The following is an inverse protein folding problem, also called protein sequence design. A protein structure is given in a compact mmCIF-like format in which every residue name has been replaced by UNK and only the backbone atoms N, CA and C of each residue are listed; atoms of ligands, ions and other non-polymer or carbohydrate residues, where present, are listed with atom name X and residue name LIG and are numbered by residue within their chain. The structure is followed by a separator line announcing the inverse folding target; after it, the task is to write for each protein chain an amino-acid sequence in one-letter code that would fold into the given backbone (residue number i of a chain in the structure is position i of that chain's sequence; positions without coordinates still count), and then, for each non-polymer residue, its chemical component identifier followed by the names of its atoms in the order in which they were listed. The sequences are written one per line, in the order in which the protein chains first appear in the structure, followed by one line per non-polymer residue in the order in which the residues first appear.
data_IF_243894844107
#
_entry.id   IF_243894844107
#
_cell.length_a   1.000
_cell.length_b   1.000
_cell.length_c   1.000
_cell.angle_alpha   90.00
_cell.angle_beta   90.00
_cell.angle_gamma   90.00
#
_symmetry.space_group_name_H-M   'P 1'
#
loop_
_entity.id
_entity.type
_entity.pdbx_description
1 polymer ?
#
# COMPACT_ATOMS: atom_id res chain seq x y z
N UNK A 1 -7.76 13.73 18.69
CA UNK A 1 -7.55 12.99 17.80
C UNK A 1 -6.75 11.53 18.51
N UNK A 2 -5.93 11.66 19.36
CA UNK A 2 -5.11 10.81 19.61
C UNK A 2 -5.71 9.60 21.07
N UNK A 3 -6.32 10.15 21.43
CA UNK A 3 -7.26 9.20 22.40
C UNK A 3 -8.24 8.12 21.70
N UNK A 4 -9.00 8.94 20.26
CA UNK A 4 -10.05 7.72 19.73
C UNK A 4 -8.63 6.71 19.01
N UNK A 5 -7.73 7.47 18.59
CA UNK A 5 -7.08 6.49 18.01
C UNK A 5 -6.23 4.81 18.59
N UNK A 6 -5.94 5.61 20.26
CA UNK A 6 -5.76 4.50 20.55
C UNK A 6 -6.76 3.28 20.85
N UNK A 7 -7.93 3.86 21.15
CA UNK A 7 -9.17 3.29 21.61
C UNK A 7 -9.49 2.40 20.45
N UNK A 8 -9.86 2.71 19.29
CA UNK A 8 -9.89 2.56 17.93
C UNK A 8 -8.94 1.07 17.49
N UNK A 9 -7.70 1.09 17.82
CA UNK A 9 -6.96 0.18 17.25
C UNK A 9 -6.45 -0.93 18.37
N UNK A 10 -7.39 -0.72 19.62
CA UNK A 10 -7.35 -2.25 20.62
C UNK A 10 -8.92 -2.63 20.15
N UNK A 11 -10.11 -1.24 19.81
CA UNK A 11 -11.65 -1.90 19.71
C UNK A 11 -11.83 -3.13 18.53
N UNK A 12 -10.95 -2.23 17.51
CA UNK A 12 -10.97 -2.79 15.97
C UNK A 12 -10.68 -4.25 15.54
N UNK A 13 -9.40 -4.96 16.22
CA UNK A 13 -9.24 -6.03 16.29
C UNK A 13 -9.89 -7.06 17.13
N UNK A 14 -10.32 -6.65 18.16
CA UNK A 14 -11.54 -6.83 19.64
C UNK A 14 -12.57 -7.17 18.77
N UNK A 15 -13.30 -6.54 17.99
CA UNK A 15 -14.80 -6.25 17.78
C UNK A 15 -14.61 -7.76 16.02
N UNK A 16 -13.71 -7.68 15.49
CA UNK A 16 -13.24 -8.12 14.41
C UNK A 16 -12.89 -9.94 14.72
N UNK A 17 -12.42 -10.17 16.06
CA UNK A 17 -12.15 -11.26 16.19
C UNK A 17 -13.74 -12.20 16.67
N UNK A 18 -14.50 -11.05 17.15
CA UNK A 18 -15.76 -11.82 17.41
C UNK A 18 -17.04 -11.99 16.29
N UNK A 19 -17.06 -10.80 15.20
CA UNK A 19 -17.84 -11.27 14.27
C UNK A 19 -16.91 -11.84 12.93
N UNK A 20 -16.18 -11.80 12.81
CA UNK A 20 -15.47 -12.96 12.02
C UNK A 20 -14.45 -14.05 12.58
N UNK A 21 -14.75 -15.07 13.28
CA UNK A 21 -14.10 -15.74 14.17
C UNK A 21 -13.24 -16.56 13.21
N UNK A 22 -11.56 -16.33 13.26
CA UNK A 22 -10.64 -16.61 12.39
C UNK A 22 -10.83 -18.22 12.06
N UNK A 23 -10.99 -18.58 10.73
CA UNK A 23 -11.19 -20.15 10.20
C UNK A 23 -10.09 -20.87 11.38
N UNK A 24 -8.46 -20.32 10.93
CA UNK A 24 -8.05 -20.95 11.57
C UNK A 24 -7.32 -20.56 12.98
N UNK A 25 -7.58 -20.87 14.05
CA UNK A 25 -7.07 -20.37 15.44
C UNK A 25 -5.63 -20.87 15.84
N UNK A 26 -5.20 -21.80 15.55
CA UNK A 26 -3.88 -22.70 15.53
C UNK A 26 -3.53 -23.42 13.98
N UNK A 27 -2.41 -22.89 13.90
CA UNK A 27 -1.14 -23.36 12.78
C UNK A 27 -0.11 -24.20 13.44
N UNK A 28 -0.42 -25.36 13.92
CA UNK A 28 0.69 -26.04 15.41
C UNK A 28 2.03 -26.34 14.46
N UNK A 29 2.25 -26.37 12.96
CA UNK A 29 3.50 -26.38 12.23
C UNK A 29 3.96 -24.82 11.98
N UNK A 30 3.03 -23.81 12.54
CA UNK A 30 3.78 -22.50 11.83
C UNK A 30 5.12 -22.05 11.68
N UNK A 31 6.19 -22.73 12.57
CA UNK A 31 7.69 -22.93 13.07
C UNK A 31 8.35 -23.50 11.87
N UNK A 32 7.49 -24.68 11.67
CA UNK A 32 8.28 -25.55 10.50
C UNK A 32 7.92 -25.09 9.59
N UNK A 33 6.60 -24.85 8.53
CA UNK A 33 5.77 -24.38 7.76
C UNK A 33 7.04 -22.85 7.38
N UNK A 34 6.97 -22.01 8.32
CA UNK A 34 8.16 -20.92 7.72
C UNK A 34 9.54 -21.21 7.81
N UNK A 35 10.51 -22.04 8.29
CA UNK A 35 11.41 -22.39 7.91
C UNK A 35 11.77 -22.91 6.65
N UNK A 36 10.51 -23.93 6.68
CA UNK A 36 10.77 -24.65 4.79
C UNK A 36 10.24 -23.85 3.83
N UNK A 37 9.68 -22.80 4.08
CA UNK A 37 9.57 -21.71 3.21
C UNK A 37 10.32 -20.82 2.82
N UNK A 38 10.81 -20.41 3.84
CA UNK A 38 12.64 -19.85 3.99
C UNK A 38 13.83 -20.56 3.44
N UNK A 39 13.78 -21.82 3.50
CA UNK A 39 14.85 -22.58 3.02
C UNK A 39 14.70 -22.43 1.32
N UNK A 40 12.90 -22.60 1.27
CA UNK A 40 12.73 -22.46 -0.33
C UNK A 40 13.05 -21.25 -0.79
N UNK A 41 12.54 -20.29 -0.30
CA UNK A 41 13.21 -18.72 -0.99
C UNK A 41 14.69 -18.24 -0.91
N UNK A 42 15.19 -19.30 0.05
CA UNK A 42 16.82 -19.01 0.03
C UNK A 42 17.39 -19.74 -1.31
N UNK A 43 16.82 -20.96 -1.66
CA UNK A 43 17.45 -21.67 -2.77
C UNK A 43 17.51 -20.98 -4.15
N UNK A 44 15.91 -19.96 -4.30
CA UNK A 44 15.95 -19.01 -5.31
C UNK A 44 16.80 -18.39 -5.34
N UNK A 45 17.43 -18.08 -4.24
CA UNK A 45 18.11 -16.30 -4.42
C UNK A 45 19.57 -16.51 -5.13
N UNK A 46 19.86 -17.56 -5.62
CA UNK A 46 21.13 -16.61 -6.82
C UNK A 46 20.84 -15.86 -7.70
N UNK A 47 20.05 -15.96 -7.87
CA UNK A 47 19.78 -14.92 -9.62
C UNK A 47 18.88 -14.02 -8.87
N UNK A 48 18.06 -13.74 -7.90
CA UNK A 48 17.17 -13.10 -7.58
C UNK A 48 17.77 -11.61 -6.13
N UNK A 49 18.96 -12.23 -6.12
CA UNK A 49 20.19 -11.45 -5.01
C UNK A 49 19.73 -9.58 -5.24
N UNK A 50 19.93 -9.10 -6.40
CA UNK A 50 20.24 -7.99 -7.24
C UNK A 50 18.78 -7.22 -6.49
N UNK A 51 17.59 -8.13 -7.15
CA UNK A 51 16.30 -7.75 -7.30
C UNK A 51 16.17 -7.00 -5.63
N UNK A 52 16.10 -8.11 -4.89
CA UNK A 52 15.81 -8.08 -3.48
C UNK A 52 16.49 -6.70 -2.56
N UNK A 53 17.83 -6.95 -2.37
CA UNK A 53 18.71 -5.88 -2.45
C UNK A 53 18.39 -4.16 -2.86
N UNK A 54 18.01 -3.86 -4.34
CA UNK A 54 17.67 -2.79 -4.73
C UNK A 54 16.00 -2.30 -3.99
N UNK A 55 14.94 -3.73 -4.20
CA UNK A 55 14.11 -3.02 -3.44
C UNK A 55 14.43 -2.46 -2.16
N UNK A 56 14.79 -3.44 -1.18
CA UNK A 56 15.47 -2.75 -0.01
C UNK A 56 16.06 -1.49 0.15
N UNK A 57 16.78 -1.28 -0.63
CA UNK A 57 17.89 0.38 -0.89
C UNK A 57 16.96 1.15 -1.23
N UNK A 58 15.94 0.69 -1.81
CA UNK A 58 14.91 2.09 -2.51
C UNK A 58 13.74 2.10 -1.63
N UNK A 59 13.52 1.09 -0.88
CA UNK A 59 12.50 1.56 0.44
C UNK A 59 13.07 2.17 1.51
N UNK A 60 14.25 1.93 2.14
CA UNK A 60 14.98 2.77 2.63
C UNK A 60 15.32 3.98 2.42
N UNK A 61 15.74 4.18 1.00
CA UNK A 61 16.34 5.52 0.67
C UNK A 61 14.60 6.51 0.53
N UNK A 62 14.19 5.91 -0.15
CA UNK A 62 12.60 5.86 -0.69
C UNK A 62 11.93 6.72 0.90
N UNK A 63 12.08 6.50 1.88
CA UNK A 63 11.63 6.97 3.21
C UNK A 63 12.29 8.20 3.74
N UNK A 64 13.94 7.49 3.84
CA UNK A 64 14.67 8.59 4.36
C UNK A 64 15.24 9.77 3.02
N UNK A 65 15.04 9.72 1.92
CA UNK A 65 15.05 10.88 1.06
C UNK A 65 13.48 11.30 1.28
N UNK A 66 12.48 11.43 1.64
CA UNK A 66 11.25 11.63 2.01
C UNK A 66 11.32 12.52 3.32
N UNK A 67 12.08 11.56 4.36
CA UNK A 67 12.41 12.51 5.91
C UNK A 67 13.07 13.65 5.30
N UNK A 68 14.16 13.69 4.80
CA UNK A 68 15.65 14.26 5.05
C UNK A 68 15.24 15.06 4.16
N UNK A 69 14.63 15.13 2.70
CA UNK A 69 14.04 16.77 2.29
C UNK A 69 13.36 17.34 3.01
N UNK A 70 14.26 18.06 3.73
CA UNK A 70 13.90 19.10 4.77
C UNK A 70 13.92 20.11 4.46
N UNK A 71 12.76 20.35 3.84
CA UNK A 71 12.36 22.19 2.91
C UNK A 71 11.81 22.34 1.85
N UNK A 72 11.32 21.32 1.16
CA UNK A 72 10.87 21.14 0.43
C UNK A 72 9.26 20.66 -0.19
N UNK A 73 8.41 21.12 0.22
CA UNK A 73 6.65 20.53 0.33
C UNK A 73 6.44 20.19 -1.02
N UNK A 74 6.94 18.72 -1.74
CA UNK A 74 6.50 17.47 -2.18
C UNK A 74 5.73 17.20 -2.05
N UNK A 75 4.71 17.02 -2.75
CA UNK A 75 3.63 16.51 -3.10
C UNK A 75 3.85 14.71 -2.93
N UNK A 76 2.27 14.32 -2.37
CA UNK A 76 2.94 12.42 -2.00
C UNK A 76 2.65 12.04 -3.50
N UNK A 77 1.88 12.46 -4.54
CA UNK A 77 1.65 11.69 -5.77
C UNK A 77 3.39 12.03 -6.93
N UNK A 78 3.70 13.19 -6.35
CA UNK A 78 5.22 13.41 -6.99
C UNK A 78 6.29 12.72 -6.62
N UNK A 79 6.11 12.32 -5.35
CA UNK A 79 6.93 11.70 -4.90
C UNK A 79 6.93 9.81 -5.24
N UNK A 80 5.63 9.33 -5.28
CA UNK A 80 5.37 7.81 -5.67
C UNK A 80 5.58 8.07 -7.28
N UNK A 81 5.98 8.89 -8.26
CA UNK A 81 6.03 9.18 -9.65
C UNK A 81 7.57 9.08 -9.84
N UNK A 82 8.22 10.06 -9.06
CA UNK A 82 9.91 9.58 -8.93
C UNK A 82 10.20 8.39 -8.16
N UNK A 83 9.38 7.56 -7.45
CA UNK A 83 9.91 6.30 -7.36
C UNK A 83 9.34 5.48 -8.17
N UNK A 84 8.67 5.28 -8.43
CA UNK A 84 8.08 4.30 -9.83
C UNK A 84 9.28 4.81 -10.65
N UNK A 85 9.69 5.94 -11.60
CA UNK A 85 10.82 6.19 -12.44
C UNK A 85 11.77 5.39 -12.02
N UNK A 86 12.29 5.73 -10.70
CA UNK A 86 13.88 5.34 -10.57
C UNK A 86 13.93 3.44 -10.10
N UNK A 87 12.23 2.90 -9.90
CA UNK A 87 12.38 1.29 -10.31
C UNK A 87 12.17 1.06 -11.94
N UNK A 88 11.76 1.82 -12.46
CA UNK A 88 11.60 1.60 -13.87
C UNK A 88 13.29 1.45 -14.68
N UNK A 89 13.83 2.38 -14.42
CA UNK A 89 15.43 2.63 -14.74
C UNK A 89 16.33 1.67 -14.05
N UNK A 90 16.04 1.32 -12.85
CA UNK A 90 17.12 0.10 -12.52
C UNK A 90 16.78 -1.56 -13.02
N UNK A 91 15.68 -1.37 -14.31
CA UNK A 91 15.43 -2.64 -14.25
C UNK A 91 15.07 -3.53 -13.84
N UNK A 92 14.79 -3.19 -12.40
CA UNK A 92 13.60 -4.08 -11.42
C UNK A 92 12.61 -4.64 -11.98
N UNK A 93 11.78 -3.55 -12.60
CA UNK A 93 10.40 -3.95 -13.27
C UNK A 93 10.27 -3.15 -14.92
N UNK A 94 9.97 -4.21 -15.53
CA UNK A 94 9.78 -3.42 -17.14
C UNK A 94 7.97 -2.90 -17.36
N UNK A 95 8.25 -2.16 -17.87
CA UNK A 95 7.35 -1.27 -18.47
C UNK A 95 5.72 -2.22 -18.54
N UNK A 96 6.30 -3.07 -19.16
CA UNK A 96 5.29 -3.99 -19.79
C UNK A 96 4.59 -5.11 -18.10
N UNK A 97 5.22 -5.22 -17.39
CA UNK A 97 4.83 -5.60 -15.70
C UNK A 97 4.44 -4.20 -15.13
N UNK A 98 4.72 -3.01 -15.33
CA UNK A 98 3.82 -2.03 -14.88
C UNK A 98 2.34 -1.96 -15.46
N UNK A 99 1.97 -2.30 -17.04
CA UNK A 99 0.56 -2.18 -17.46
C UNK A 99 0.03 -3.64 -17.32
N UNK A 100 0.91 -4.91 -17.00
CA UNK A 100 -0.04 -6.36 -16.53
C UNK A 100 -0.76 -6.21 -15.23
N UNK A 101 -0.17 -4.85 -14.61
CA UNK A 101 -0.90 -4.83 -12.95
C UNK A 101 -2.32 -4.84 -12.45
N UNK A 102 -3.33 -5.03 -13.39
CA UNK A 102 -4.56 -4.67 -13.45
C UNK A 102 -5.43 -4.02 -12.41
N UNK A 103 -5.18 -4.47 -11.21
CA UNK A 103 -5.38 -4.31 -9.44
C UNK A 103 -5.14 -2.65 -9.58
N UNK A 104 -3.61 -2.05 -10.22
CA UNK A 104 -3.72 -0.76 -9.68
C UNK A 104 -4.43 -0.12 -10.57
N UNK A 105 -4.69 -0.32 -12.27
CA UNK A 105 -5.30 0.33 -13.46
C UNK A 105 -6.19 0.44 -12.52
N UNK A 106 -7.28 -1.27 -12.59
CA UNK A 106 -8.59 -0.88 -11.82
C UNK A 106 -9.06 -0.19 -10.51
N UNK A 107 -8.46 0.08 -9.52
CA UNK A 107 -7.99 1.10 -8.57
C UNK A 107 -8.47 2.56 -9.17
N UNK A 108 -7.32 2.84 -10.13
CA UNK A 108 -7.75 4.59 -10.37
C UNK A 108 -8.60 4.78 -11.14
N UNK A 109 -9.02 3.74 -12.46
CA UNK A 109 -10.45 3.63 -13.09
C UNK A 109 -11.75 4.23 -12.28
N UNK A 110 -11.88 3.16 -11.37
CA UNK A 110 -13.13 3.66 -10.45
C UNK A 110 -12.70 4.18 -9.35
N UNK A 111 -11.49 4.39 -8.55
CA UNK A 111 -11.29 5.70 -7.73
C UNK A 111 -11.61 7.63 -8.63
N UNK A 112 -11.14 7.41 -9.57
CA UNK A 112 -11.50 8.34 -10.32
C UNK A 112 -12.84 8.69 -10.99
N UNK A 113 -13.49 7.59 -11.38
CA UNK A 113 -15.02 8.01 -11.33
C UNK A 113 -15.97 8.70 -10.48
N UNK A 114 -15.86 8.17 -9.19
CA UNK A 114 -16.21 8.20 -7.86
C UNK A 114 -15.78 9.72 -7.53
N UNK A 115 -14.62 10.27 -7.56
CA UNK A 115 -14.44 11.58 -7.20
C UNK A 115 -14.83 12.50 -7.95
N UNK A 116 -15.04 11.88 -9.61
CA UNK A 116 -15.80 12.87 -10.35
C UNK A 116 -17.26 13.08 -10.28
N UNK A 117 -17.80 11.90 -9.53
CA UNK A 117 -19.05 11.95 -9.07
C UNK A 117 -19.53 12.56 -7.88
N UNK A 118 -18.22 12.72 -7.02
CA UNK A 118 -18.50 13.31 -5.62
C UNK A 118 -18.20 15.06 -5.95
N UNK A 119 -17.00 15.41 -6.73
CA UNK A 119 -17.12 16.35 -6.95
C UNK A 119 -18.63 17.17 -7.85
N UNK A 120 -19.01 16.46 -8.92
CA UNK A 120 -20.24 17.21 -9.42
C UNK A 120 -21.48 17.12 -8.44
N UNK A 121 -21.46 16.19 -7.30
CA UNK A 121 -22.70 16.47 -6.28
C UNK A 121 -22.28 17.66 -5.68
N UNK A 122 -21.18 17.82 -5.44
CA UNK A 122 -20.96 19.38 -4.77
C UNK A 122 -20.76 20.32 -5.25
N UNK A 123 -20.67 20.44 -6.34
CA UNK A 123 -20.64 21.48 -7.64
C UNK A 123 -22.46 22.13 -8.00
N UNK A 124 -22.85 20.62 -7.80
CA UNK A 124 -24.79 20.67 -7.59
C UNK A 124 -25.66 21.22 -6.32
N UNK A 125 -24.82 21.61 -6.03
CA UNK A 125 -25.32 21.72 -4.32
C UNK A 125 -25.77 20.49 -3.38
N UNK A 126 -26.38 19.49 -4.07
CA UNK A 126 -26.72 18.31 -3.52
C UNK A 126 -26.07 18.33 -1.45
N UNK A 127 -24.98 18.65 -1.98
CA UNK A 127 -24.53 18.42 -0.20
C UNK A 127 -25.06 19.42 0.49
N UNK A 128 -25.56 20.68 0.15
CA UNK A 128 -25.91 21.85 0.74
C UNK A 128 -27.07 21.73 1.07
N UNK A 129 -27.93 21.18 0.07
CA UNK A 129 -29.46 21.17 0.27
C UNK A 129 -29.69 20.33 0.77
N UNK A 130 -28.82 19.04 1.12
CA UNK A 130 -29.15 17.95 1.80
C UNK A 130 -28.61 17.98 3.85
N UNK A 131 -27.50 19.34 4.07
CA UNK A 131 -27.10 19.62 5.34
C UNK A 131 -28.20 20.75 5.45
N UNK A 132 -28.95 21.65 4.99
CA UNK A 132 -29.67 22.49 5.29
C UNK A 132 -31.08 21.96 5.50
N UNK A 133 -31.61 20.60 5.15
CA UNK A 133 -32.84 19.79 5.61
C UNK A 133 -32.73 18.94 6.68
#
# INVERSE_FOLDING_TARGET
MFLPGIAAMLLMPLMLYFLSPLEIKSTPNASTFAKDKLKELVKMKKVKKSCSVFLSRFYFYGLELWACFFGISLDATSVALLGLSLVLISGVLTFGEVLAEKAAWNTLVWFSALVMMATLLGKLGVTQFLAEA
#
